data_IF_987012806871
#
_entry.id   IF_987012806871
#
_cell.length_a   1.000
_cell.length_b   1.000
_cell.length_c   1.000
_cell.angle_alpha   90.00
_cell.angle_beta   90.00
_cell.angle_gamma   90.00
#
_symmetry.space_group_name_H-M   'P 1'
#
loop_
_entity.id
_entity.type
_entity.pdbx_description
1 polymer ?
#
# COMPACT_ATOMS: atom_id res chain seq x y z
N UNK A 1 8.79 -9.91 7.33
CA UNK A 1 9.34 -9.13 8.27
C UNK A 1 9.97 -10.57 9.63
N UNK A 2 11.44 -10.81 9.35
CA UNK A 2 11.88 -11.80 10.00
C UNK A 2 12.28 -10.65 11.44
N UNK A 3 12.48 -11.39 12.75
CA UNK A 3 12.61 -10.65 14.15
C UNK A 3 14.05 -9.43 14.19
N UNK A 4 14.59 -10.28 12.95
CA UNK A 4 15.90 -9.63 12.71
C UNK A 4 15.90 -7.98 12.00
N UNK A 5 14.87 -7.93 11.40
CA UNK A 5 15.12 -6.24 11.06
C UNK A 5 14.78 -4.97 11.92
N UNK A 6 14.00 -5.51 13.30
CA UNK A 6 13.99 -4.25 13.87
C UNK A 6 15.46 -3.88 14.50
N UNK A 7 16.17 -4.66 14.92
CA UNK A 7 16.90 -4.17 15.82
C UNK A 7 18.39 -4.04 14.70
N UNK A 8 18.10 -3.46 13.39
CA UNK A 8 18.69 -2.43 12.52
C UNK A 8 17.98 -1.46 11.99
N UNK A 9 16.43 -1.29 12.65
CA UNK A 9 15.77 0.36 12.57
C UNK A 9 16.31 1.08 13.45
N UNK A 10 16.58 1.74 12.59
CA UNK A 10 16.98 3.43 13.74
C UNK A 10 16.08 4.11 14.27
N UNK A 11 15.07 3.19 14.72
CA UNK A 11 14.17 3.25 15.71
C UNK A 11 14.50 2.93 16.80
N UNK A 12 15.34 1.30 16.85
CA UNK A 12 15.74 0.82 18.15
C UNK A 12 16.77 1.70 18.44
N UNK A 13 17.44 1.68 17.75
CA UNK A 13 18.88 2.38 18.55
C UNK A 13 18.27 3.74 19.20
N UNK A 14 17.62 4.72 18.66
CA UNK A 14 16.89 5.35 19.60
C UNK A 14 16.17 5.36 20.87
N UNK A 15 15.30 4.61 20.90
CA UNK A 15 15.10 3.73 22.05
C UNK A 15 15.69 3.31 23.18
N UNK A 16 17.15 2.42 22.61
CA UNK A 16 17.85 1.95 23.22
C UNK A 16 19.05 2.95 24.01
N UNK A 17 19.22 4.44 23.19
CA UNK A 17 19.30 5.51 23.59
C UNK A 17 18.89 6.21 24.60
N UNK A 18 17.46 6.37 24.73
CA UNK A 18 16.70 7.20 25.41
C UNK A 18 16.50 6.34 26.79
N UNK A 19 17.31 5.14 26.95
CA UNK A 19 17.33 4.01 28.10
C UNK A 19 16.10 3.41 28.85
N UNK A 20 15.40 2.68 27.28
CA UNK A 20 14.65 1.31 27.20
C UNK A 20 15.01 0.55 27.05
N UNK A 21 14.97 -0.83 28.40
CA UNK A 21 15.54 -2.13 28.56
C UNK A 21 15.57 -2.85 27.09
N UNK A 22 16.15 -3.83 27.49
CA UNK A 22 16.24 -4.94 26.14
C UNK A 22 14.82 -6.01 25.78
N UNK A 23 14.71 -6.22 27.10
CA UNK A 23 13.18 -6.85 27.47
C UNK A 23 12.04 -5.55 27.01
N UNK A 24 11.74 -4.64 26.76
CA UNK A 24 11.19 -3.75 26.40
C UNK A 24 11.28 -3.74 25.01
N UNK A 25 12.43 -3.40 24.54
CA UNK A 25 12.55 -3.44 23.17
C UNK A 25 12.27 -4.62 22.31
N UNK A 26 12.12 -5.79 23.14
CA UNK A 26 12.06 -7.16 22.56
C UNK A 26 9.92 -7.02 22.11
N UNK A 27 9.71 -6.28 23.48
CA UNK A 27 8.26 -6.40 23.03
C UNK A 27 7.94 -5.17 22.24
N UNK A 28 8.39 -4.58 22.27
CA UNK A 28 7.73 -3.73 20.89
C UNK A 28 8.17 -4.31 19.75
N UNK A 29 9.31 -4.99 19.55
CA UNK A 29 9.69 -6.00 18.13
C UNK A 29 8.68 -6.86 17.65
N UNK A 30 8.56 -7.32 19.00
CA UNK A 30 7.30 -8.23 18.62
C UNK A 30 5.68 -7.66 18.68
N UNK A 31 5.36 -6.96 19.10
CA UNK A 31 4.17 -6.25 19.05
C UNK A 31 3.87 -5.74 17.78
N UNK A 32 5.06 -4.65 16.93
CA UNK A 32 5.30 -4.63 15.49
C UNK A 32 5.08 -5.81 14.44
N UNK A 33 5.79 -6.70 14.42
CA UNK A 33 5.76 -8.24 14.11
C UNK A 33 4.27 -8.57 14.00
N UNK A 34 3.46 -9.00 14.93
CA UNK A 34 2.12 -8.94 15.19
C UNK A 34 1.53 -8.07 14.08
N UNK A 35 1.39 -6.87 14.46
CA UNK A 35 0.71 -5.36 13.57
C UNK A 35 1.35 -5.85 12.15
N UNK A 36 2.01 -6.49 11.74
CA UNK A 36 2.78 -6.20 10.26
C UNK A 36 1.79 -7.03 9.65
N UNK A 37 1.88 -7.94 10.48
CA UNK A 37 1.08 -9.59 10.00
C UNK A 37 -0.04 -9.20 9.87
N UNK A 38 -0.75 -8.82 11.36
CA UNK A 38 -2.64 -8.37 11.16
C UNK A 38 -3.04 -7.17 9.78
N UNK A 39 -2.08 -6.45 9.93
CA UNK A 39 -2.57 -5.14 8.68
C UNK A 39 -2.17 -5.56 7.28
N UNK A 40 -1.02 -6.55 6.88
CA UNK A 40 -1.21 -7.43 5.39
C UNK A 40 -2.35 -8.19 5.39
N UNK A 41 -2.70 -8.40 6.22
CA UNK A 41 -3.85 -9.92 6.46
C UNK A 41 -5.16 -9.06 6.23
N UNK A 42 -5.24 -7.86 6.53
CA UNK A 42 -6.77 -6.82 6.18
C UNK A 42 -6.19 -6.42 4.58
N UNK A 43 -5.13 -5.50 4.64
CA UNK A 43 -4.30 -5.30 3.26
C UNK A 43 -4.85 -6.20 1.99
N UNK A 44 -4.95 -7.45 1.90
CA UNK A 44 -4.88 -8.41 1.61
C UNK A 44 -6.75 -8.67 0.97
N UNK A 45 -7.78 -8.29 1.94
CA UNK A 45 -8.91 -7.85 1.95
C UNK A 45 -9.85 -6.38 1.27
N UNK A 46 -8.66 -5.48 1.15
CA UNK A 46 -8.66 -3.81 0.27
C UNK A 46 -9.36 -3.23 1.48
N UNK A 47 -8.74 -3.92 2.96
CA UNK A 47 -9.00 -3.13 4.11
C UNK A 47 -7.72 -2.01 4.65
N UNK A 48 -8.23 -1.31 4.01
CA UNK A 48 -6.88 0.21 4.92
C UNK A 48 -6.78 1.05 5.91
N UNK A 49 -6.01 1.68 6.53
CA UNK A 49 -5.95 1.96 7.56
C UNK A 49 -5.23 3.45 6.75
N UNK A 50 -5.33 4.79 7.39
CA UNK A 50 -5.21 6.35 7.29
C UNK A 50 -3.90 5.69 6.37
N UNK A 51 -2.95 5.89 7.23
CA UNK A 51 -1.09 5.66 6.71
C UNK A 51 -1.02 4.86 4.81
N UNK A 52 -1.95 3.99 5.28
CA UNK A 52 -1.63 3.27 3.42
C UNK A 52 -1.95 4.45 2.54
N UNK A 53 -3.45 4.84 2.41
CA UNK A 53 -3.66 6.35 1.86
C UNK A 53 -2.70 7.16 2.08
N UNK A 54 -2.18 7.45 2.73
CA UNK A 54 -1.13 8.57 2.98
C UNK A 54 0.47 8.12 2.03
N UNK A 55 0.62 7.02 2.53
CA UNK A 55 1.87 6.17 1.65
C UNK A 55 1.82 5.81 -0.31
N UNK A 56 0.29 5.60 0.01
CA UNK A 56 -0.01 5.21 -1.68
C UNK A 56 -0.32 6.62 -2.04
N UNK A 57 -0.69 7.46 -1.92
CA UNK A 57 -0.42 9.07 -2.71
C UNK A 57 0.44 9.33 -2.95
N UNK A 58 1.51 9.34 -1.92
CA UNK A 58 2.69 9.81 -2.00
C UNK A 58 3.73 8.93 -3.04
N UNK A 59 3.53 7.72 -2.92
CA UNK A 59 4.22 6.42 -4.34
C UNK A 59 3.56 7.28 -5.70
N UNK A 60 2.07 7.21 -5.66
CA UNK A 60 1.32 7.93 -6.84
C UNK A 60 1.47 9.27 -7.57
N UNK A 61 1.98 10.23 -6.54
CA UNK A 61 2.41 11.55 -6.79
C UNK A 61 4.03 11.54 -7.28
N UNK A 62 4.38 10.80 -6.56
CA UNK A 62 5.25 10.74 -7.47
C UNK A 62 6.49 9.25 -8.79
N UNK A 63 5.22 9.29 -8.83
CA UNK A 63 5.54 7.88 -10.01
C UNK A 63 4.82 7.91 -11.53
N UNK A 64 5.38 7.89 -12.48
CA UNK A 64 4.90 7.98 -13.77
C UNK A 64 3.25 6.88 -14.15
N UNK A 65 2.74 7.37 -14.71
CA UNK A 65 1.20 7.14 -14.80
C UNK A 65 1.07 5.39 -14.95
N UNK A 66 1.78 4.87 -15.76
CA UNK A 66 2.04 4.22 -16.34
C UNK A 66 2.85 2.85 -15.69
N UNK A 67 3.64 3.28 -14.56
CA UNK A 67 3.89 2.67 -13.23
C UNK A 67 3.07 2.12 -12.36
N UNK A 68 2.64 3.79 -12.43
CA UNK A 68 1.09 3.75 -11.40
C UNK A 68 0.19 2.43 -11.81
N UNK A 69 -0.33 2.19 -12.98
CA UNK A 69 -1.46 1.58 -13.04
C UNK A 69 -0.95 -0.09 -13.05
N UNK A 70 0.38 -0.33 -12.81
CA UNK A 70 0.84 -1.53 -12.93
C UNK A 70 1.15 -1.89 -11.51
N UNK A 71 0.86 -1.09 -10.38
CA UNK A 71 1.60 -1.47 -9.28
C UNK A 71 0.50 -2.35 -8.59
N UNK A 72 1.39 -3.11 -7.57
CA UNK A 72 1.13 -3.61 -6.80
C UNK A 72 -0.03 -3.35 -5.97
N UNK A 73 0.13 -2.50 -5.15
CA UNK A 73 -0.80 -1.47 -4.23
C UNK A 73 -2.16 -1.05 -4.75
N UNK A 74 -3.36 -1.77 -4.41
CA UNK A 74 -4.45 -1.52 -5.02
C UNK A 74 -4.71 0.31 -4.97
N UNK A 75 -4.42 0.99 -3.83
CA UNK A 75 -4.91 2.43 -3.53
C UNK A 75 -4.07 2.90 -4.69
N UNK A 76 -2.92 2.89 -4.58
CA UNK A 76 -1.95 3.23 -6.37
C UNK A 76 -2.69 3.01 -7.34
N UNK A 77 -3.65 1.88 -7.59
CA UNK A 77 -3.72 1.20 -8.88
C UNK A 77 -5.06 2.39 -9.17
N UNK A 78 -6.03 2.41 -8.14
CA UNK A 78 -7.36 2.74 -8.20
C UNK A 78 -7.31 4.17 -8.50
N UNK A 79 -5.48 4.93 -7.36
CA UNK A 79 -5.79 6.69 -7.97
C UNK A 79 -5.16 6.65 -9.41
N UNK A 80 -4.32 6.15 -9.97
CA UNK A 80 -4.08 5.89 -11.36
C UNK A 80 -5.42 5.72 -12.28
N UNK A 81 -5.91 4.93 -12.04
CA UNK A 81 -7.62 4.77 -12.96
C UNK A 81 -8.32 6.09 -13.17
N UNK A 82 -8.53 6.69 -11.59
CA UNK A 82 -9.29 7.98 -12.12
C UNK A 82 -8.27 9.09 -12.07
N UNK A 83 -7.28 9.03 -12.77
CA UNK A 83 -6.45 10.39 -13.00
C UNK A 83 -7.24 11.00 -14.62
N UNK A 84 -7.01 11.65 -14.84
CA UNK A 84 -7.46 12.74 -15.79
C UNK A 84 -6.43 12.28 -17.40
N UNK A 85 -5.08 11.91 -16.87
CA UNK A 85 -4.13 11.11 -17.73
C UNK A 85 -4.25 10.15 -18.77
N UNK A 86 -4.84 8.84 -17.78
CA UNK A 86 -5.52 7.62 -18.01
C UNK A 86 -6.94 7.58 -18.80
N UNK A 87 -6.87 7.95 -20.10
CA UNK A 87 -8.21 7.88 -21.05
C UNK A 87 -8.75 6.84 -21.73
N UNK A 88 -9.38 7.01 -22.21
CA UNK A 88 -10.28 5.76 -23.45
C UNK A 88 -9.85 4.76 -23.54
N UNK A 89 -8.93 5.19 -24.50
CA UNK A 89 -7.77 4.22 -25.10
C UNK A 89 -6.85 3.47 -24.13
N UNK A 90 -6.90 3.76 -22.80
CA UNK A 90 -5.54 3.13 -21.61
C UNK A 90 -6.57 2.21 -21.15
N UNK A 91 -7.61 2.64 -20.32
CA UNK A 91 -9.04 2.16 -20.08
C UNK A 91 -9.45 0.98 -20.77
N UNK A 92 -9.53 0.98 -22.15
CA UNK A 92 -9.80 -0.03 -23.18
C UNK A 92 -8.68 -1.35 -23.13
N UNK A 93 -7.05 -0.97 -23.14
CA UNK A 93 -5.90 -1.63 -23.00
C UNK A 93 -6.08 -2.64 -21.93
N UNK A 94 -6.74 -2.55 -20.58
CA UNK A 94 -6.83 -2.73 -19.30
C UNK A 94 -7.83 -3.70 -19.15
N UNK A 95 -9.29 -3.39 -20.10
CA UNK A 95 -10.49 -3.96 -19.99
C UNK A 95 -10.25 -5.84 -19.71
N UNK A 96 -9.43 -6.43 -20.31
CA UNK A 96 -9.17 -8.00 -19.51
C UNK A 96 -8.23 -8.10 -18.44
N UNK A 97 -7.42 -7.53 -18.43
CA UNK A 97 -6.38 -7.62 -16.90
C UNK A 97 -6.88 -6.72 -16.17
N UNK A 98 -8.06 -5.85 -15.82
CA UNK A 98 -8.78 -5.64 -14.97
C UNK A 98 -9.98 -6.67 -14.26
N UNK A 99 -10.09 -8.05 -15.01
CA UNK A 99 -11.21 -8.66 -14.46
C UNK A 99 -10.63 -9.62 -13.66
N UNK A 100 -8.84 -9.89 -13.33
CA UNK A 100 -8.47 -10.40 -12.57
C UNK A 100 -7.49 -9.46 -11.27
N UNK A 101 -8.02 -8.62 -11.01
CA UNK A 101 -7.34 -7.63 -9.95
C UNK A 101 -8.44 -7.83 -9.10
N UNK A 102 -8.59 -6.72 -7.76
CA UNK A 102 -9.19 -6.83 -6.57
C UNK A 102 -10.54 -6.13 -7.13
N UNK A 103 -11.90 -6.25 -6.07
CA UNK A 103 -13.21 -5.61 -6.27
C UNK A 103 -12.89 -4.37 -6.17
N UNK A 104 -11.74 -3.87 -5.00
CA UNK A 104 -11.57 -2.59 -5.26
C UNK A 104 -11.18 -1.81 -6.32
N UNK A 105 -10.39 -2.49 -6.93
CA UNK A 105 -9.44 -1.78 -8.05
C UNK A 105 -10.71 -2.02 -9.66
N UNK A 106 -11.31 -2.84 -9.65
CA UNK A 106 -12.58 -3.14 -10.44
C UNK A 106 -14.05 -1.92 -10.30
N UNK A 107 -13.99 -1.48 -9.29
CA UNK A 107 -14.90 -0.66 -8.51
C UNK A 107 -14.21 0.52 -9.13
N UNK A 108 -13.19 1.24 -8.99
CA UNK A 108 -12.91 2.68 -9.59
C UNK A 108 -12.21 2.24 -11.12
N UNK A 109 -11.82 1.36 -11.65
CA UNK A 109 -11.80 1.03 -13.37
C UNK A 109 -13.30 1.54 -13.62
N UNK A 110 -14.45 0.80 -12.98
CA UNK A 110 -16.11 0.54 -13.91
C UNK A 110 -16.16 2.18 -13.35
N UNK A 111 -16.18 2.94 -12.32
CA UNK A 111 -16.24 4.25 -12.58
C UNK A 111 -16.03 5.46 -13.20
N UNK A 112 -14.65 4.97 -13.94
CA UNK A 112 -13.95 5.87 -14.67
C UNK A 112 -14.81 5.65 -15.80
N UNK A 113 -14.78 3.97 -16.44
CA UNK A 113 -14.93 3.65 -17.52
C UNK A 113 -16.35 4.26 -18.12
N UNK A 114 -17.60 4.54 -16.84
CA UNK A 114 -18.89 4.74 -16.75
C UNK A 114 -18.88 6.82 -16.86
N UNK A 115 -18.02 6.94 -16.67
CA UNK A 115 -18.15 8.58 -17.07
C UNK A 115 -17.12 8.86 -18.68
N UNK A 116 -16.84 8.10 -18.96
CA UNK A 116 -16.33 8.47 -20.36
C UNK A 116 -17.31 8.15 -21.42
#
# INVERSE_FOLDING_TARGET
>A
FEQDDFKQDRIYELLRREGFSEDILSQIARNRSINDIAHKKVEEQDIFLQYDFLEAVERFLNSPIEESLKSDNSIVKALALIDRRVGKRTLNMLKESIKDESEFVRYFYRLRYEAE
#
